data_IF_651222471682
#
_entry.id   IF_651222471682
#
_cell.length_a   1.000
_cell.length_b   1.000
_cell.length_c   1.000
_cell.angle_alpha   90.00
_cell.angle_beta   90.00
_cell.angle_gamma   90.00
#
_symmetry.space_group_name_H-M   'P 1'
#
loop_
_entity.id
_entity.type
_entity.pdbx_description
1 polymer ?
#
# COMPACT_ATOMS: atom_id res chain seq x y z
N UNK A 1 -10.72 14.86 -3.55
CA UNK A 1 -9.67 14.25 -3.03
C UNK A 1 -8.63 13.48 -4.12
N UNK A 2 -7.72 14.02 -4.80
CA UNK A 2 -7.37 13.42 -5.75
C UNK A 2 -6.52 12.00 -5.78
N UNK A 3 -5.94 11.36 -6.40
CA UNK A 3 -5.36 9.75 -6.06
C UNK A 3 -3.96 10.16 -7.06
N UNK A 4 -2.97 9.36 -5.57
CA UNK A 4 -1.79 10.05 -6.19
C UNK A 4 -1.46 9.15 -7.21
N UNK A 5 -1.85 8.20 -7.47
CA UNK A 5 -1.35 7.31 -8.63
C UNK A 5 -2.71 6.95 -9.57
N UNK A 6 -2.84 6.01 -10.76
CA UNK A 6 -4.18 6.10 -12.01
C UNK A 6 -3.06 4.67 -12.28
N UNK A 7 -4.06 3.27 -12.64
CA UNK A 7 -3.65 2.78 -13.66
C UNK A 7 -4.64 2.56 -14.98
N UNK A 8 -3.66 2.16 -15.46
CA UNK A 8 -4.51 2.31 -17.26
C UNK A 8 -5.30 0.79 -17.34
N UNK A 9 -6.44 1.18 -17.24
CA UNK A 9 -7.39 -0.43 -17.74
C UNK A 9 -7.34 -1.39 -18.96
N UNK A 10 -6.37 -0.69 -19.98
CA UNK A 10 -5.96 -1.51 -21.45
C UNK A 10 -4.89 -1.53 -21.26
N UNK A 11 -3.95 -1.25 -20.59
CA UNK A 11 -2.47 -1.80 -20.48
C UNK A 11 -1.87 -2.11 -18.86
N UNK A 12 -2.57 -2.04 -17.89
CA UNK A 12 -2.28 -2.59 -16.87
C UNK A 12 -0.84 -1.25 -16.15
N UNK A 13 -0.69 -0.50 -17.10
CA UNK A 13 0.58 0.88 -16.23
C UNK A 13 0.22 1.07 -15.61
N UNK A 14 0.97 1.71 -14.69
CA UNK A 14 0.76 2.80 -13.59
C UNK A 14 1.49 3.94 -13.56
N UNK A 15 0.64 5.05 -13.39
CA UNK A 15 0.97 6.46 -13.36
C UNK A 15 0.50 7.43 -11.89
N UNK A 16 2.21 7.85 -11.28
CA UNK A 16 2.28 8.63 -10.26
C UNK A 16 1.96 9.80 -10.77
N UNK A 17 1.00 10.89 -9.99
CA UNK A 17 1.21 11.98 -10.01
C UNK A 17 2.76 12.92 -9.65
N UNK A 18 3.45 12.98 -9.65
CA UNK A 18 4.52 13.69 -9.73
C UNK A 18 4.50 14.95 -8.53
N UNK A 19 3.67 15.17 -7.77
CA UNK A 19 2.99 15.79 -7.23
C UNK A 19 3.52 15.37 -5.59
N UNK A 20 3.96 13.95 -5.55
CA UNK A 20 4.72 13.49 -4.31
C UNK A 20 5.86 13.34 -4.67
N UNK A 21 6.99 14.15 -5.17
CA UNK A 21 8.20 14.05 -5.72
C UNK A 21 9.17 12.65 -4.54
N UNK A 22 8.86 11.78 -4.57
CA UNK A 22 10.03 10.80 -3.58
C UNK A 22 10.43 9.82 -4.16
N UNK A 23 9.19 9.03 -5.63
CA UNK A 23 10.08 7.65 -5.95
C UNK A 23 9.82 7.72 -7.03
N UNK A 24 11.08 8.04 -8.03
CA UNK A 24 11.08 7.26 -9.63
C UNK A 24 12.00 8.44 -10.09
N UNK A 25 13.12 8.22 -10.93
CA UNK A 25 13.41 8.72 -11.90
C UNK A 25 12.32 8.47 -13.58
N UNK A 26 11.54 8.51 -13.47
CA UNK A 26 10.84 7.96 -14.83
C UNK A 26 9.42 9.66 -14.54
N UNK A 27 10.33 10.53 -15.73
CA UNK A 27 9.46 11.77 -16.05
C UNK A 27 8.12 11.30 -16.93
N UNK A 28 7.38 10.09 -16.94
CA UNK A 28 6.09 9.89 -17.92
C UNK A 28 5.01 10.79 -17.29
N UNK A 29 5.17 11.90 -17.79
CA UNK A 29 3.96 13.01 -17.80
C UNK A 29 2.81 12.08 -17.85
N UNK A 30 1.57 12.98 -17.15
CA UNK A 30 0.68 12.06 -17.01
C UNK A 30 -0.23 12.25 -18.42
N UNK A 31 -0.62 11.36 -18.83
CA UNK A 31 -1.76 11.13 -19.95
C UNK A 31 -2.77 12.21 -20.25
N UNK A 32 -2.82 13.33 -21.50
CA UNK A 32 -4.20 14.21 -21.32
C UNK A 32 -5.26 13.64 -20.67
N UNK A 33 -5.73 12.50 -21.24
CA UNK A 33 -6.60 11.71 -20.86
C UNK A 33 -7.29 10.90 -19.48
N UNK A 34 -5.79 11.27 -18.49
CA UNK A 34 -5.70 10.61 -17.38
C UNK A 34 -7.26 10.75 -16.72
N UNK A 35 -7.80 11.73 -16.81
CA UNK A 35 -8.80 11.97 -16.27
C UNK A 35 -10.33 11.02 -16.79
N UNK A 36 -10.24 9.79 -17.92
CA UNK A 36 -10.97 9.56 -17.85
C UNK A 36 -11.31 7.87 -17.42
N UNK A 37 -12.10 7.72 -16.20
CA UNK A 37 -12.60 6.82 -15.51
C UNK A 37 -12.92 5.59 -16.24
N UNK A 38 -12.73 6.09 -17.65
CA UNK A 38 -13.38 4.50 -18.67
C UNK A 38 -11.78 3.60 -19.41
N UNK A 39 -11.22 4.73 -18.90
CA UNK A 39 -9.34 4.38 -19.82
C UNK A 39 -8.62 4.04 -18.32
N UNK A 40 -8.90 4.53 -17.25
CA UNK A 40 -8.12 4.79 -15.85
C UNK A 40 -8.64 4.67 -14.61
N UNK A 41 -8.00 4.04 -13.92
CA UNK A 41 -8.86 3.52 -12.61
C UNK A 41 -8.29 4.27 -11.62
N UNK A 42 -8.32 5.21 -10.47
CA UNK A 42 -7.44 5.52 -9.46
C UNK A 42 -7.18 4.78 -8.48
N UNK A 43 -6.02 4.62 -8.05
CA UNK A 43 -5.51 3.87 -7.23
C UNK A 43 -5.86 4.15 -5.67
N UNK A 44 -6.66 3.58 -4.95
CA UNK A 44 -6.93 4.15 -3.65
C UNK A 44 -5.94 4.58 -2.76
N UNK A 45 -6.07 4.99 -1.87
CA UNK A 45 -4.85 6.09 -1.23
C UNK A 45 -4.96 4.64 -0.01
N UNK A 46 -3.41 4.75 0.79
CA UNK A 46 -3.47 3.54 1.80
C UNK A 46 -4.04 3.43 3.21
N UNK A 47 -4.94 4.64 2.91
CA UNK A 47 -6.15 5.40 4.13
C UNK A 47 -7.46 4.01 3.34
N UNK A 48 -7.88 4.38 2.05
CA UNK A 48 -9.13 3.25 1.75
C UNK A 48 -8.66 1.95 1.62
N UNK A 49 -7.31 1.73 1.11
CA UNK A 49 -6.23 -0.07 1.02
C UNK A 49 -6.63 -0.63 2.59
N UNK A 50 -7.09 -0.11 3.59
CA UNK A 50 -6.72 -0.64 5.15
C UNK A 50 -5.29 -0.70 5.62
N UNK A 51 -4.56 -0.02 4.50
CA UNK A 51 -3.22 -0.40 4.46
C UNK A 51 -2.20 0.68 5.94
N UNK A 52 -2.92 1.27 6.63
CA UNK A 52 -2.51 1.99 7.41
C UNK A 52 -2.21 1.40 9.04
N UNK A 53 -3.00 2.76 9.99
CA UNK A 53 -3.22 2.52 11.30
C UNK A 53 -3.84 0.54 11.80
N UNK A 54 -5.53 0.26 11.09
CA UNK A 54 -5.46 -0.82 11.08
C UNK A 54 -4.83 -2.30 10.85
N UNK A 55 -3.88 -1.72 9.57
CA UNK A 55 -2.69 -3.38 9.07
C UNK A 55 -1.84 -3.69 10.75
N UNK A 56 -1.80 -2.04 11.06
CA UNK A 56 -0.14 -2.14 12.48
C UNK A 56 -1.32 -3.19 13.27
N UNK A 57 -2.35 -2.80 13.76
CA UNK A 57 -3.20 -3.29 14.90
C UNK A 57 -3.04 -5.07 14.72
N UNK A 58 -3.88 -5.05 13.69
CA UNK A 58 -3.93 -6.55 12.82
C UNK A 58 -2.41 -7.44 13.03
N UNK A 59 -1.45 -7.02 12.70
CA UNK A 59 -0.30 -7.30 12.75
C UNK A 59 -0.08 -7.82 14.08
N UNK A 60 0.08 -6.63 15.00
CA UNK A 60 0.08 -7.03 16.61
C UNK A 60 -0.30 -7.86 17.31
N UNK A 61 -1.52 -7.94 16.41
CA UNK A 61 -2.73 -9.11 17.25
C UNK A 61 -2.41 -10.67 16.83
N UNK A 62 -1.59 -10.41 15.59
CA UNK A 62 -1.24 -11.90 15.13
C UNK A 62 -0.12 -12.41 15.70
N UNK A 63 1.37 -11.61 15.69
CA UNK A 63 2.67 -11.90 15.86
C UNK A 63 2.93 -11.34 17.02
N UNK A 64 2.66 -10.05 17.98
CA UNK A 64 3.02 -9.51 19.29
C UNK A 64 1.79 -9.11 19.82
N UNK A 65 1.54 -10.25 20.51
CA UNK A 65 -0.23 -9.97 21.23
C UNK A 65 0.80 -9.47 22.40
N UNK A 66 1.32 -9.70 23.56
CA UNK A 66 1.95 -9.23 24.57
C UNK A 66 1.83 -7.44 24.31
N UNK A 67 2.34 -6.74 23.15
CA UNK A 67 2.58 -5.54 22.66
C UNK A 67 1.78 -4.93 22.36
N UNK A 68 0.79 -5.32 22.45
CA UNK A 68 -0.91 -4.20 22.01
C UNK A 68 -1.12 -2.82 22.58
N UNK A 69 -1.09 -3.51 24.03
CA UNK A 69 -1.25 -2.24 24.93
C UNK A 69 -0.04 -0.55 24.54
N UNK A 70 1.17 -1.46 24.33
CA UNK A 70 2.15 -0.19 24.25
C UNK A 70 1.89 0.27 22.71
N UNK A 71 1.84 -0.51 21.69
CA UNK A 71 1.20 0.10 20.26
C UNK A 71 -0.16 0.88 20.02
N UNK A 72 -1.08 0.66 20.79
CA UNK A 72 -2.13 1.45 20.89
C UNK A 72 -1.48 3.13 21.43
N UNK A 73 -0.41 2.90 22.61
CA UNK A 73 0.05 4.23 22.80
C UNK A 73 0.95 4.75 22.13
N UNK A 74 2.04 3.89 20.98
CA UNK A 74 2.15 4.75 20.31
C UNK A 74 1.55 5.69 18.94
N UNK A 75 0.74 4.99 18.63
CA UNK A 75 -0.16 5.13 17.74
C UNK A 75 -1.40 6.20 17.90
N UNK A 76 -1.32 6.70 19.53
CA UNK A 76 -2.04 8.26 20.08
C UNK A 76 -0.96 9.15 19.81
N UNK A 77 0.12 9.09 19.53
CA UNK A 77 1.02 10.38 19.37
C UNK A 77 1.74 10.12 18.17
N UNK A 78 2.39 11.87 17.47
CA UNK A 78 3.26 12.06 16.20
C UNK A 78 4.17 11.10 16.19
N UNK A 79 4.79 10.72 15.11
CA UNK A 79 6.26 9.86 14.64
C UNK A 79 5.62 8.34 15.40
N UNK A 80 3.98 7.55 15.45
CA UNK A 80 4.41 6.52 15.57
C UNK A 80 4.66 5.30 14.98
N UNK A 81 4.93 5.51 13.11
CA UNK A 81 5.94 4.46 12.84
C UNK A 81 6.49 4.66 12.99
N UNK A 82 8.17 5.42 13.46
CA UNK A 82 8.97 5.43 13.50
C UNK A 82 8.93 4.75 15.11
N UNK A 83 8.36 4.87 16.19
CA UNK A 83 8.37 4.76 17.45
C UNK A 83 7.81 2.87 17.25
N UNK A 84 7.26 2.91 15.95
CA UNK A 84 6.59 1.08 15.59
C UNK A 84 7.68 0.25 15.42
N UNK A 85 8.21 0.57 14.37
CA UNK A 85 9.31 -0.01 13.76
C UNK A 85 10.92 0.32 14.79
N UNK A 86 11.06 0.88 15.86
CA UNK A 86 11.89 0.19 16.73
C UNK A 86 11.77 -0.54 17.87
N UNK A 87 9.85 -0.67 17.91
CA UNK A 87 9.75 -1.74 18.87
C UNK A 87 9.95 -2.96 18.26
N UNK A 88 9.51 -3.01 16.84
CA UNK A 88 9.48 -4.32 16.30
C UNK A 88 11.45 -4.46 15.98
N UNK A 89 12.28 -4.22 16.30
CA UNK A 89 13.53 -4.12 15.82
C UNK A 89 13.63 -4.17 17.25
N UNK A 90 13.56 -4.41 18.35
CA UNK A 90 14.04 -4.59 19.39
C UNK A 90 13.19 -5.96 20.04
N UNK A 91 11.51 -6.11 19.35
CA UNK A 91 11.46 -7.73 19.58
C UNK A 91 11.49 -8.76 18.40
N UNK A 92 12.61 -8.18 17.34
CA UNK A 92 13.29 -9.55 16.65
C UNK A 92 12.19 -9.65 15.13
N UNK A 93 11.23 -8.38 15.15
CA UNK A 93 9.80 -8.86 14.27
C UNK A 93 9.93 -7.81 13.20
N UNK A 94 10.73 -7.24 12.87
CA UNK A 94 10.94 -6.07 11.90
C UNK A 94 10.77 -6.92 10.87
N UNK A 95 11.40 -7.71 9.81
CA UNK A 95 11.71 -8.59 9.07
C UNK A 95 10.06 -9.33 8.90
N UNK A 96 9.28 -9.68 9.81
CA UNK A 96 8.10 -10.18 9.72
C UNK A 96 6.87 -9.37 9.46
N UNK A 97 7.04 -8.07 10.08
CA UNK A 97 6.38 -7.00 9.92
C UNK A 97 6.09 -6.51 8.06
N UNK A 98 7.67 -6.29 7.65
CA UNK A 98 7.78 -5.89 6.55
C UNK A 98 7.37 -7.02 5.29
N UNK A 99 7.34 -8.62 5.32
CA UNK A 99 6.69 -9.81 4.89
C UNK A 99 5.27 -9.62 5.14
N UNK A 100 4.69 -9.16 6.07
CA UNK A 100 3.32 -9.32 6.39
C UNK A 100 2.31 -7.71 5.33
N UNK A 101 3.36 -6.99 5.47
CA UNK A 101 2.91 -5.20 4.93
C UNK A 101 2.86 -5.78 3.50
N UNK A 102 3.75 -6.45 2.97
CA UNK A 102 3.88 -6.51 1.47
C UNK A 102 3.04 -7.41 0.97
N UNK A 103 2.38 -8.58 1.80
CA UNK A 103 1.49 -9.14 1.35
C UNK A 103 -0.05 -8.73 1.47
N UNK A 104 -0.22 -8.11 2.40
CA UNK A 104 -1.75 -7.24 2.24
C UNK A 104 -1.57 -6.20 1.41
N UNK A 105 -0.50 -5.38 0.94
CA UNK A 105 -0.40 -4.67 -0.02
C UNK A 105 -0.84 -5.26 -0.99
N UNK A 106 0.15 -6.31 -1.46
CA UNK A 106 -0.23 -7.28 -2.84
C UNK A 106 -1.82 -7.61 -2.63
N UNK A 107 -2.03 -8.35 -1.61
CA UNK A 107 -3.81 -8.41 -1.62
C UNK A 107 -4.58 -7.55 -1.77
N UNK A 108 -4.83 -6.32 -1.24
CA UNK A 108 -5.35 -4.95 -1.48
C UNK A 108 -5.44 -4.60 -2.58
N UNK A 109 -4.23 -4.64 -3.30
CA UNK A 109 -4.04 -3.81 -4.93
C UNK A 109 -4.62 -5.23 -6.06
N UNK A 110 -4.59 -6.45 -5.13
CA UNK A 110 -5.27 -7.75 -6.35
C UNK A 110 -6.87 -7.61 -6.27
N UNK A 111 -7.14 -7.71 -5.03
CA UNK A 111 -8.74 -7.30 -4.58
C UNK A 111 -9.50 -6.30 -5.32
N UNK A 112 -8.91 -5.07 -4.83
CA UNK A 112 -9.43 -3.82 -5.59
C UNK A 112 -9.09 -3.89 -7.55
N UNK A 113 -8.02 -4.25 -7.92
CA UNK A 113 -8.33 -4.64 -9.35
C UNK A 113 -9.21 -5.59 -9.71
N UNK A 114 -9.59 -6.52 -9.44
CA UNK A 114 -10.85 -7.35 -9.46
C UNK A 114 -12.26 -6.59 -9.17
N UNK A 115 -12.21 -5.25 -8.23
CA UNK A 115 -13.51 -4.83 -8.17
C UNK A 115 -13.70 -3.91 -9.58
N UNK A 116 -12.80 -3.55 -9.94
CA UNK A 116 -12.75 -2.48 -11.33
C UNK A 116 -12.60 -3.68 -12.38
N UNK A 117 -12.62 -4.81 -12.13
CA UNK A 117 -12.41 -5.49 -13.58
C UNK A 117 -10.86 -5.68 -14.20
N UNK A 118 -9.98 -5.38 -13.52
CA UNK A 118 -8.74 -5.08 -14.23
C UNK A 118 -8.24 -6.13 -14.63
N UNK A 119 -8.16 -7.10 -15.42
CA UNK A 119 -7.08 -8.30 -15.72
C UNK A 119 -5.48 -8.49 -15.09
N UNK A 120 -5.15 -9.06 -14.21
CA UNK A 120 -4.24 -9.01 -13.98
C UNK A 120 -3.71 -9.80 -14.51
N UNK A 121 -2.53 -9.83 -15.84
CA UNK A 121 -2.35 -10.41 -16.67
C UNK A 121 -0.44 -10.92 -15.71
N UNK A 122 -0.76 -12.09 -14.63
CA UNK A 122 0.44 -12.24 -13.70
C UNK A 122 1.15 -13.05 -15.14
N UNK A 123 2.44 -12.38 -15.17
CA UNK A 123 3.18 -13.23 -16.24
C UNK A 123 3.37 -15.22 -15.20
N UNK A 124 2.98 -15.97 -16.17
CA UNK A 124 2.98 -17.31 -15.36
C UNK A 124 4.31 -17.58 -15.89
N UNK A 125 5.13 -17.43 -14.69
CA UNK A 125 6.30 -17.45 -14.72
C UNK A 125 6.25 -19.44 -15.19
N UNK A 126 6.54 -19.61 -16.16
CA UNK A 126 6.89 -21.11 -16.77
C UNK A 126 7.90 -22.42 -15.51
N UNK A 127 7.50 -22.88 -15.40
CA UNK A 127 8.46 -23.75 -13.93
C UNK A 127 9.55 -24.30 -15.25
#
# INVERSE_FOLDING_TARGET
>A
MEAEAYVSRVTGRVFMSTASGEFGDAEDELPQDIGDETLYAPVPGKHDLDLGKPLVFRFVREHLPEAQERVERIFGRRGAYGQFKSLLEGAGSLEAWYEFEANAVEAALREWAGEQGLALDVPRHAS
#
